data_IF_998301478012
#
_entry.id   IF_998301478012
#
_cell.length_a   1.000
_cell.length_b   1.000
_cell.length_c   1.000
_cell.angle_alpha   90.00
_cell.angle_beta   90.00
_cell.angle_gamma   90.00
#
_symmetry.space_group_name_H-M   'P 1'
#
loop_
_entity.id
_entity.type
_entity.pdbx_description
1 polymer ?
#
# COMPACT_ATOMS: atom_id res chain seq x y z
N UNK A 1 -27.53 16.03 -6.27
CA UNK A 1 -26.31 15.03 -5.74
C UNK A 1 -25.53 15.90 -5.14
N UNK A 2 -25.43 15.11 -3.78
CA UNK A 2 -24.45 15.81 -2.29
C UNK A 2 -23.05 15.66 -3.00
N UNK A 3 -22.44 17.02 -3.03
CA UNK A 3 -21.00 16.76 -3.36
C UNK A 3 -20.67 15.96 -2.17
N UNK A 4 -19.23 14.77 -2.62
CA UNK A 4 -18.61 14.38 -1.27
C UNK A 4 -17.69 15.39 -1.01
N UNK A 5 -17.54 16.54 -0.19
CA UNK A 5 -16.30 17.12 0.10
C UNK A 5 -15.40 16.51 0.79
N UNK A 6 -15.19 15.33 1.41
CA UNK A 6 -14.14 14.38 1.92
C UNK A 6 -13.28 13.82 0.50
N UNK A 7 -14.20 12.83 -0.47
CA UNK A 7 -13.45 12.44 -1.74
C UNK A 7 -12.81 13.76 -2.66
N UNK A 8 -13.40 14.78 -2.60
CA UNK A 8 -13.14 15.89 -3.26
C UNK A 8 -11.83 16.32 -2.88
N UNK A 9 -11.55 16.39 -1.26
CA UNK A 9 -10.49 16.97 -0.12
C UNK A 9 -9.23 15.67 -1.09
N UNK A 10 -9.70 14.86 -0.75
CA UNK A 10 -8.52 13.44 -1.27
C UNK A 10 -8.14 13.80 -2.54
N UNK A 11 -8.81 13.57 -3.69
CA UNK A 11 -8.72 14.17 -5.58
C UNK A 11 -7.60 15.41 -5.24
N UNK A 12 -8.19 16.32 -4.96
CA UNK A 12 -7.23 17.85 -4.78
C UNK A 12 -5.99 17.39 -4.38
N UNK A 13 -5.72 16.97 -2.76
CA UNK A 13 -4.67 16.53 -2.74
C UNK A 13 -3.58 15.59 -3.81
N UNK A 14 -4.53 14.75 -4.13
CA UNK A 14 -3.50 13.54 -4.63
C UNK A 14 -3.02 14.56 -5.76
N UNK A 15 -3.88 15.35 -6.39
CA UNK A 15 -3.72 16.27 -7.97
C UNK A 15 -2.25 17.29 -7.32
N UNK A 16 -2.67 17.75 -5.94
CA UNK A 16 -1.02 18.64 -5.67
C UNK A 16 0.53 17.52 -5.20
N UNK A 17 -0.11 16.56 -4.32
CA UNK A 17 1.23 16.03 -4.21
C UNK A 17 1.96 15.29 -5.38
N UNK A 18 1.35 14.91 -6.48
CA UNK A 18 2.00 14.61 -7.61
C UNK A 18 2.67 15.56 -8.60
N UNK A 19 1.87 17.25 -8.23
CA UNK A 19 2.17 17.87 -9.04
C UNK A 19 3.68 18.58 -8.37
N UNK A 20 3.45 18.57 -7.34
CA UNK A 20 5.12 19.32 -6.55
C UNK A 20 4.99 18.59 -5.12
N UNK A 21 4.78 17.30 -4.98
CA UNK A 21 5.09 16.75 -3.39
C UNK A 21 4.12 17.02 -2.19
N UNK A 22 4.33 16.13 -1.71
CA UNK A 22 3.53 16.28 -0.08
C UNK A 22 4.08 17.57 0.68
N UNK A 23 5.17 17.25 0.96
CA UNK A 23 5.78 18.72 1.78
C UNK A 23 6.03 19.81 1.30
N UNK A 24 5.76 19.90 0.10
CA UNK A 24 5.26 21.26 -0.42
C UNK A 24 4.22 21.88 -0.75
N UNK A 25 2.92 20.95 0.12
CA UNK A 25 1.66 21.48 -0.53
C UNK A 25 1.09 21.54 0.34
N UNK A 26 0.23 22.74 0.94
CA UNK A 26 -0.06 23.19 1.93
C UNK A 26 -1.72 23.05 1.90
N UNK A 27 -2.33 23.23 3.07
CA UNK A 27 -3.91 22.64 3.28
C UNK A 27 -4.60 23.95 2.83
N UNK A 28 -4.43 25.15 2.47
CA UNK A 28 -5.13 26.08 1.89
C UNK A 28 -4.97 26.11 0.18
N UNK A 29 -3.60 25.61 -0.23
CA UNK A 29 -3.73 25.31 -1.12
C UNK A 29 -4.57 24.13 -2.11
N UNK A 30 -4.59 23.14 -1.11
CA UNK A 30 -5.87 22.02 -1.13
C UNK A 30 -7.03 22.48 -1.00
N UNK A 31 -8.11 23.45 -0.41
CA UNK A 31 -8.68 23.67 0.04
C UNK A 31 -9.67 24.70 -1.19
N UNK A 32 -8.42 25.81 -1.74
CA UNK A 32 -8.65 26.13 -3.07
C UNK A 32 -9.12 25.15 -4.28
N UNK A 33 -7.97 24.03 -4.19
CA UNK A 33 -8.22 23.18 -5.38
C UNK A 33 -9.19 22.61 -5.19
N UNK A 34 -9.58 21.97 -4.30
CA UNK A 34 -11.05 21.12 -3.73
C UNK A 34 -12.35 22.51 -3.92
N UNK A 35 -11.99 23.40 -3.98
CA UNK A 35 -13.58 24.58 -4.16
C UNK A 35 -13.87 24.63 -2.96
N UNK A 36 -13.57 24.35 -1.74
CA UNK A 36 -14.29 24.29 -0.42
C UNK A 36 -14.34 25.18 0.68
N UNK A 37 -15.24 25.23 1.27
CA UNK A 37 -14.50 26.26 2.52
C UNK A 37 -13.83 25.31 4.05
N UNK A 38 -13.17 27.07 4.23
CA UNK A 38 -11.62 25.97 4.94
C UNK A 38 -12.43 25.16 6.63
N UNK A 39 -13.42 25.80 6.80
CA UNK A 39 -14.20 25.24 7.94
C UNK A 39 -14.74 23.49 7.77
N UNK A 40 -14.96 23.43 6.19
CA UNK A 40 -15.42 21.99 5.49
C UNK A 40 -14.24 21.53 5.64
N UNK A 41 -13.14 21.53 5.71
CA UNK A 41 -11.68 21.20 5.23
C UNK A 41 -11.65 20.43 6.89
N UNK A 42 -11.63 21.33 8.31
CA UNK A 42 -11.16 21.05 9.23
C UNK A 42 -11.93 20.06 9.88
N UNK A 43 -13.32 20.04 9.05
CA UNK A 43 -14.61 18.99 9.37
C UNK A 43 -13.98 17.63 9.40
N UNK A 44 -13.20 17.34 8.03
CA UNK A 44 -13.26 16.02 7.43
C UNK A 44 -11.47 15.49 8.16
N UNK A 45 -10.26 16.79 8.18
CA UNK A 45 -8.65 16.35 8.63
C UNK A 45 -8.72 17.37 9.09
N UNK A 46 -8.05 17.40 10.15
CA UNK A 46 -7.58 17.86 11.57
C UNK A 46 -5.64 18.79 11.13
N UNK A 47 -5.44 18.33 9.76
CA UNK A 47 -4.08 18.71 9.03
C UNK A 47 -3.79 17.66 8.16
N UNK A 48 -2.70 18.32 6.60
CA UNK A 48 -2.56 17.67 5.67
C UNK A 48 -1.72 16.24 6.41
N UNK A 49 -1.13 15.82 7.49
CA UNK A 49 -0.85 14.83 7.76
C UNK A 49 -1.86 13.71 7.72
N UNK A 50 -3.22 13.96 8.18
CA UNK A 50 -4.28 12.77 7.89
C UNK A 50 -4.52 12.49 6.69
N UNK A 51 -3.89 13.21 5.59
CA UNK A 51 -4.51 12.30 3.99
C UNK A 51 -3.21 11.46 3.76
N UNK A 52 -2.06 11.39 4.91
CA UNK A 52 -1.29 10.12 4.53
C UNK A 52 -1.95 8.54 4.72
N UNK A 53 -2.96 8.68 5.73
CA UNK A 53 -3.84 7.06 5.27
C UNK A 53 -4.59 7.18 4.13
N UNK A 54 -4.74 7.87 3.69
CA UNK A 54 -5.75 7.56 2.38
C UNK A 54 -4.42 7.08 1.25
N UNK A 55 -3.77 6.96 1.52
CA UNK A 55 -2.09 5.86 0.72
C UNK A 55 -3.15 4.58 0.82
N UNK A 56 -3.28 4.21 2.55
CA UNK A 56 -3.82 3.04 2.45
C UNK A 56 -5.24 2.40 1.53
N UNK A 57 -6.22 3.63 1.76
CA UNK A 57 -7.43 3.06 0.75
C UNK A 57 -6.59 2.94 -0.48
N UNK A 58 -5.65 3.37 -1.09
CA UNK A 58 -5.53 3.64 -2.71
C UNK A 58 -5.12 2.46 -3.07
N UNK A 59 -4.02 1.72 -2.40
CA UNK A 59 -3.51 0.58 -2.54
C UNK A 59 -4.05 -0.41 -2.17
N UNK A 60 -5.63 -0.58 -0.96
CA UNK A 60 -6.42 -1.06 -1.32
C UNK A 60 -7.47 -1.71 -2.12
N UNK A 61 -7.42 -0.76 -2.86
CA UNK A 61 -8.44 -0.49 -3.97
C UNK A 61 -7.50 -1.22 -5.17
N UNK A 62 -6.29 -0.81 -5.17
CA UNK A 62 -5.43 -1.50 -6.16
C UNK A 62 -5.61 -2.96 -5.92
N UNK A 63 -5.53 -3.38 -5.03
CA UNK A 63 -5.30 -4.75 -4.13
C UNK A 63 -6.79 -5.33 -5.05
N UNK A 64 -8.12 -4.60 -4.65
CA UNK A 64 -9.64 -4.94 -5.16
C UNK A 64 -9.34 -5.81 -6.52
N UNK A 65 -8.62 -4.25 -7.58
CA UNK A 65 -8.82 -4.48 -8.48
C UNK A 65 -7.65 -5.84 -9.28
N UNK A 66 -6.75 -5.78 -8.99
CA UNK A 66 -5.65 -7.14 -8.94
C UNK A 66 -6.38 -8.41 -9.16
N UNK A 67 -7.04 -8.88 -7.85
CA UNK A 67 -7.66 -9.70 -6.99
C UNK A 67 -8.81 -10.49 -8.03
N UNK A 68 -9.34 -9.33 -9.19
CA UNK A 68 -10.04 -9.33 -10.20
C UNK A 68 -9.35 -9.84 -11.42
N UNK A 69 -8.03 -9.54 -10.98
CA UNK A 69 -7.60 -10.01 -12.71
C UNK A 69 -6.48 -11.08 -12.31
N UNK A 70 -6.64 -11.84 -11.13
CA UNK A 70 -5.30 -13.18 -10.93
C UNK A 70 -6.69 -14.11 -11.91
N UNK A 71 -5.79 -14.75 -12.20
CA UNK A 71 -5.52 -15.99 -13.49
C UNK A 71 -5.31 -17.43 -11.84
N UNK A 72 -6.86 -17.75 -12.31
CA UNK A 72 -6.83 -19.13 -11.16
C UNK A 72 -6.09 -20.31 -11.73
N UNK A 73 -5.50 -20.40 -13.27
CA UNK A 73 -4.43 -20.94 -13.60
C UNK A 73 -2.83 -21.09 -12.97
N UNK A 74 -2.58 -20.08 -12.60
CA UNK A 74 -1.84 -20.09 -11.66
C UNK A 74 -1.56 -20.94 -10.41
N UNK A 75 -0.44 -20.77 -9.89
CA UNK A 75 -0.41 -21.92 -8.46
C UNK A 75 -0.69 -20.59 -7.15
N UNK A 76 -1.20 -20.87 -6.35
CA UNK A 76 -1.60 -19.53 -4.91
C UNK A 76 -0.47 -18.99 -5.05
N UNK A 77 1.01 -19.57 -5.11
CA UNK A 77 2.36 -19.15 -4.51
C UNK A 77 2.84 -17.94 -5.83
N UNK A 78 2.61 -18.21 -6.81
CA UNK A 78 2.54 -17.77 -8.07
C UNK A 78 1.16 -16.57 -8.20
N UNK A 79 0.27 -17.04 -7.97
CA UNK A 79 -0.65 -15.47 -7.75
C UNK A 79 -0.15 -14.55 -6.77
N UNK A 80 0.32 -14.99 -5.03
CA UNK A 80 0.88 -13.82 -4.46
C UNK A 80 1.96 -12.69 -4.82
N UNK A 81 3.01 -14.00 -5.65
CA UNK A 81 4.09 -13.20 -6.58
C UNK A 81 3.64 -12.12 -7.59
N UNK A 82 2.71 -12.44 -8.14
CA UNK A 82 1.96 -11.53 -9.72
C UNK A 82 1.22 -10.51 -8.75
N UNK A 83 0.61 -10.61 -7.44
CA UNK A 83 0.17 -9.34 -7.05
C UNK A 83 0.83 -8.56 -6.44
N UNK A 84 2.57 -8.82 -5.59
CA UNK A 84 3.22 -7.91 -5.47
C UNK A 84 4.31 -7.51 -6.68
N UNK A 85 4.27 -7.78 -7.88
CA UNK A 85 4.63 -7.14 -8.83
C UNK A 85 3.94 -6.41 -9.64
N UNK A 86 2.82 -6.42 -9.48
CA UNK A 86 1.56 -5.34 -10.00
C UNK A 86 1.36 -4.54 -9.10
N UNK A 87 1.48 -4.60 -7.64
CA UNK A 87 1.54 -3.21 -6.51
C UNK A 87 2.65 -2.54 -7.04
N UNK A 88 3.86 -3.27 -6.70
CA UNK A 88 5.03 -2.42 -6.84
C UNK A 88 5.05 -1.94 -8.55
N UNK A 89 4.63 -2.63 -9.41
CA UNK A 89 4.62 -1.45 -10.68
C UNK A 89 3.87 -0.72 -10.66
N UNK A 90 2.73 -0.50 -9.84
CA UNK A 90 1.36 0.98 -9.66
C UNK A 90 1.86 1.49 -8.92
N UNK A 91 3.02 1.31 -7.40
CA UNK A 91 3.79 1.94 -6.61
C UNK A 91 4.80 3.16 -7.86
N UNK A 92 5.84 2.12 -8.27
CA UNK A 92 6.51 3.18 -8.80
C UNK A 92 5.80 4.17 -9.81
N UNK A 93 5.05 3.76 -10.48
CA UNK A 93 4.54 4.87 -11.98
C UNK A 93 3.06 5.85 -11.33
N UNK A 94 2.58 5.69 -9.82
CA UNK A 94 1.07 6.22 -9.27
C UNK A 94 1.68 6.67 -8.28
N UNK A 95 2.52 6.18 -7.51
CA UNK A 95 2.48 7.14 -5.63
C UNK A 95 3.79 7.56 -6.02
N UNK A 96 3.53 9.54 -5.29
CA UNK A 96 4.36 10.35 -5.03
C UNK A 96 5.48 9.59 -3.65
N UNK A 97 6.93 9.71 -4.63
CA UNK A 97 8.05 8.60 -3.16
C UNK A 97 7.67 9.82 -2.54
N UNK A 98 7.83 11.23 -2.45
CA UNK A 98 7.84 11.99 -0.83
C UNK A 98 6.56 11.61 0.38
N UNK A 99 5.72 11.45 -0.92
CA UNK A 99 4.21 11.04 0.15
C UNK A 99 4.05 9.54 0.63
N UNK A 100 4.90 8.44 -0.24
CA UNK A 100 5.59 7.12 0.85
C UNK A 100 6.36 7.26 1.83
N UNK A 101 7.09 8.23 1.79
CA UNK A 101 8.33 8.35 2.71
C UNK A 101 7.75 8.28 3.84
N UNK A 102 6.60 10.02 3.44
CA UNK A 102 5.91 10.44 4.70
C UNK A 102 5.33 9.74 5.71
N UNK A 103 4.33 8.87 4.46
CA UNK A 103 3.27 7.69 5.37
C UNK A 103 4.32 6.13 6.07
N UNK A 104 5.73 6.36 5.65
CA UNK A 104 6.42 5.47 6.26
C UNK A 104 7.18 5.74 7.24
N UNK A 105 7.65 7.28 7.13
CA UNK A 105 8.02 7.99 8.29
C UNK A 105 7.02 7.96 9.70
N UNK A 106 5.78 8.37 9.36
CA UNK A 106 4.91 8.43 10.30
C UNK A 106 4.68 7.32 11.45
N UNK A 107 4.85 6.03 10.64
CA UNK A 107 4.58 4.89 11.57
C UNK A 107 5.03 4.33 12.82
N UNK A 108 6.79 5.56 12.56
CA UNK A 108 7.48 5.28 13.78
C UNK A 108 6.75 6.65 15.04
N UNK A 109 6.33 7.05 14.37
CA UNK A 109 6.05 8.24 15.50
C UNK A 109 4.67 7.18 16.26
N UNK A 110 4.96 7.64 17.59
CA UNK A 110 3.46 7.04 18.54
C UNK A 110 2.07 7.75 18.39
N UNK A 111 1.94 9.18 17.35
CA UNK A 111 0.88 9.51 17.42
C UNK A 111 0.77 9.54 15.78
N UNK A 112 1.95 9.03 15.11
CA UNK A 112 1.53 9.01 13.18
C UNK A 112 0.38 8.32 12.74
N UNK A 113 0.09 8.22 11.72
CA UNK A 113 -0.53 7.41 11.22
C UNK A 113 -0.11 6.38 10.81
N UNK A 114 -0.46 5.20 11.09
CA UNK A 114 -0.44 3.50 10.95
C UNK A 114 -1.08 2.72 10.01
N UNK A 115 -1.78 3.27 9.45
CA UNK A 115 -2.86 2.87 8.66
C UNK A 115 -2.56 1.73 7.65
N UNK A 116 -1.01 1.81 7.27
CA UNK A 116 -0.40 0.64 6.28
C UNK A 116 -0.33 -0.49 7.14
N UNK A 117 -0.07 -0.68 8.44
CA UNK A 117 -0.30 -1.60 10.09
C UNK A 117 -1.43 -2.03 9.70
N UNK A 118 -2.68 -1.38 9.70
CA UNK A 118 -4.05 -2.05 10.20
C UNK A 118 -4.21 -3.26 9.23
N UNK A 119 -4.68 -4.19 10.44
CA UNK A 119 -4.62 -5.73 10.34
C UNK A 119 -5.92 -6.08 9.33
N UNK A 120 -7.37 -5.13 9.37
CA UNK A 120 -8.32 -5.17 9.16
C UNK A 120 -8.66 -4.46 7.41
N UNK A 121 -7.07 -3.82 6.90
CA UNK A 121 -6.80 -3.73 5.74
C UNK A 121 -7.28 -5.09 4.61
N UNK A 122 -7.37 -4.52 3.08
CA UNK A 122 -7.75 -5.19 2.24
C UNK A 122 -6.76 -5.99 1.63
N UNK A 123 -5.72 -5.73 2.31
CA UNK A 123 -4.05 -6.16 1.78
C UNK A 123 -3.76 -7.31 2.78
N UNK A 124 -4.25 -7.30 3.79
CA UNK A 124 -4.22 -8.66 4.72
C UNK A 124 -5.07 -9.87 4.76
N UNK A 125 -6.20 -8.89 4.71
CA UNK A 125 -7.68 -9.87 3.98
C UNK A 125 -6.98 -10.86 2.76
N UNK A 126 -6.50 -10.44 1.55
CA UNK A 126 -6.29 -10.85 0.47
C UNK A 126 -5.11 -11.96 0.52
N UNK A 127 -3.93 -11.38 1.58
CA UNK A 127 -3.06 -12.63 1.88
C UNK A 127 -2.96 -13.35 2.37
N UNK A 128 -4.11 -13.21 3.51
CA UNK A 128 -4.56 -14.68 4.86
C UNK A 128 -5.15 -15.55 4.08
N UNK A 129 -5.85 -14.80 3.01
CA UNK A 129 -6.77 -15.95 2.15
C UNK A 129 -6.12 -16.65 1.34
N UNK A 130 -5.42 -16.08 0.55
CA UNK A 130 -4.10 -16.54 -0.34
C UNK A 130 -3.02 -17.53 0.38
N UNK A 131 -2.61 -17.34 1.50
CA UNK A 131 -2.02 -17.84 2.49
C UNK A 131 -2.47 -19.34 3.09
N UNK A 132 -3.82 -18.93 3.56
CA UNK A 132 -4.46 -20.49 3.42
C UNK A 132 -4.87 -21.21 2.28
N UNK A 133 -5.37 -20.80 1.44
CA UNK A 133 -6.01 -22.05 0.28
C UNK A 133 -4.64 -22.33 -0.39
N UNK A 134 -2.63 -22.12 -0.24
CA UNK A 134 -1.93 -22.51 -0.43
C UNK A 134 -1.56 -23.43 0.69
N UNK A 135 -1.59 -23.27 2.05
CA UNK A 135 -1.69 -24.64 2.84
C UNK A 135 -2.75 -25.32 2.46
N UNK A 136 -4.12 -25.18 2.33
CA UNK A 136 -4.87 -26.37 1.90
C UNK A 136 -4.55 -27.29 0.68
N UNK A 137 -3.67 -26.33 -0.26
CA UNK A 137 -3.13 -27.21 -1.65
C UNK A 137 -1.97 -27.79 -1.36
N UNK A 138 -1.68 -27.76 -0.44
CA UNK A 138 -0.42 -28.44 -0.11
C UNK A 138 1.19 -27.86 -1.18
N UNK A 139 1.11 -26.32 -1.00
CA UNK A 139 1.48 -25.39 -1.82
C UNK A 139 2.68 -24.72 -0.56
N UNK A 140 2.20 -24.23 0.44
CA UNK A 140 2.41 -24.03 1.47
C UNK A 140 2.62 -24.66 2.71
N UNK A 141 3.61 -24.64 3.72
CA UNK A 141 3.89 -25.20 4.61
C UNK A 141 2.70 -24.90 5.92
N UNK A 142 2.18 -25.85 6.65
CA UNK A 142 1.20 -25.56 8.03
C UNK A 142 2.38 -25.87 9.02
N UNK A 143 3.28 -25.79 8.53
CA UNK A 143 4.74 -25.37 9.99
C UNK A 143 4.60 -24.35 10.75
N UNK A 144 4.03 -23.33 9.75
CA UNK A 144 4.28 -21.60 10.24
C UNK A 144 2.74 -21.29 9.88
N UNK A 145 2.21 -20.54 10.65
CA UNK A 145 0.88 -19.85 10.78
C UNK A 145 0.43 -18.89 9.95
N UNK A 146 -0.84 -19.09 9.01
CA UNK A 146 -0.81 -17.89 8.17
C UNK A 146 -0.64 -16.48 8.69
N UNK A 147 -0.85 -16.43 9.78
CA UNK A 147 -0.87 -14.75 10.38
C UNK A 147 0.76 -14.62 10.72
N UNK A 148 1.65 -15.67 10.47
CA UNK A 148 3.11 -15.53 10.92
C UNK A 148 3.80 -15.17 9.08
N UNK A 149 3.40 -16.08 8.38
CA UNK A 149 3.95 -16.06 6.69
C UNK A 149 3.31 -14.85 6.29
N UNK A 150 1.89 -14.20 6.85
CA UNK A 150 1.76 -12.88 6.27
C UNK A 150 2.15 -11.45 6.81
N UNK A 151 2.53 -11.34 7.91
CA UNK A 151 3.36 -10.99 9.05
C UNK A 151 4.86 -10.88 8.14
N UNK A 152 5.51 -11.45 8.14
CA UNK A 152 7.06 -11.80 7.52
C UNK A 152 6.60 -11.25 5.94
N UNK A 153 5.77 -11.54 5.32
CA UNK A 153 5.60 -11.23 3.79
C UNK A 153 5.61 -9.74 3.31
N UNK A 154 4.77 -9.17 4.66
CA UNK A 154 4.55 -7.48 4.35
C UNK A 154 5.87 -6.80 5.08
N UNK A 155 5.89 -7.16 6.02
CA UNK A 155 8.05 -6.77 6.33
C UNK A 155 8.54 -6.64 5.40
N UNK A 156 8.71 -7.70 4.48
CA UNK A 156 9.66 -8.06 3.91
C UNK A 156 9.31 -6.53 2.58
N UNK A 157 8.50 -6.38 1.94
CA UNK A 157 7.56 -5.71 1.21
C UNK A 157 7.91 -4.35 2.13
N UNK A 158 7.64 -3.86 2.78
CA UNK A 158 7.46 -2.49 3.39
C UNK A 158 9.03 -2.47 3.29
N UNK A 159 10.45 -3.06 3.84
CA UNK A 159 11.30 -3.04 3.77
C UNK A 159 11.95 -2.19 2.11
N UNK A 160 11.72 -2.99 1.42
CA UNK A 160 11.60 -3.16 0.28
C UNK A 160 11.25 -1.17 -0.15
N UNK A 161 9.85 -1.15 0.27
CA UNK A 161 9.30 0.23 -0.16
C UNK A 161 10.16 1.58 0.95
N UNK A 162 10.88 1.03 1.91
CA UNK A 162 11.39 1.91 2.57
C UNK A 162 12.52 2.12 2.21
N UNK A 163 13.67 1.07 1.67
CA UNK A 163 14.50 1.22 0.70
C UNK A 163 14.61 1.90 -0.46
N UNK A 164 13.55 1.70 -1.11
CA UNK A 164 13.14 2.61 -2.33
C UNK A 164 13.07 4.31 -2.22
N UNK A 165 12.30 4.18 -1.36
CA UNK A 165 11.96 5.98 -0.14
C UNK A 165 13.62 6.50 0.02
N UNK A 166 14.47 5.71 0.70
CA UNK A 166 15.85 5.94 1.01
C UNK A 166 16.36 6.75 -0.54
N UNK A 167 16.98 5.85 -1.40
CA UNK A 167 16.84 6.41 -2.65
C UNK A 167 15.67 7.20 -3.72
N UNK A 168 15.30 7.85 -3.13
CA UNK A 168 14.39 8.58 -3.72
C UNK A 168 13.51 8.30 -4.62
N UNK A 169 13.26 6.78 -4.92
CA UNK A 169 12.76 6.31 -5.74
C UNK A 169 13.43 5.90 -7.04
N UNK A 170 14.84 6.19 -7.35
CA UNK A 170 15.78 6.00 -8.22
C UNK A 170 16.40 4.77 -8.75
N UNK A 171 15.86 3.84 -8.26
CA UNK A 171 15.82 2.04 -8.11
C UNK A 171 14.32 1.44 -8.68
N UNK A 172 14.44 0.71 -9.62
CA UNK A 172 13.27 0.35 -9.96
C UNK A 172 12.88 -1.23 -8.77
N UNK A 173 11.65 -0.94 -7.98
CA UNK A 173 10.69 -1.72 -7.18
C UNK A 173 10.83 -3.38 -8.28
N UNK A 174 10.09 -3.19 -9.65
CA UNK A 174 10.37 -4.26 -10.01
C UNK A 174 11.82 -4.81 -10.38
N UNK A 175 12.28 -6.51 -10.06
CA UNK A 175 13.38 -6.63 -10.67
C UNK A 175 13.84 -7.09 -8.80
N UNK A 176 15.08 -7.02 -8.50
CA UNK A 176 15.56 -7.09 -7.18
C UNK A 176 14.73 -7.45 -6.17
N UNK A 177 13.79 -5.96 -6.01
CA UNK A 177 12.86 -6.09 -4.55
C UNK A 177 11.87 -7.00 -4.61
N UNK A 178 11.34 -6.91 -5.47
CA UNK A 178 10.17 -8.26 -6.15
C UNK A 178 10.95 -9.57 -5.68
N UNK A 179 12.35 -10.02 -6.11
CA UNK A 179 12.67 -11.16 -5.54
C UNK A 179 13.05 -11.38 -4.14
N UNK A 180 13.31 -10.01 -3.41
CA UNK A 180 13.53 -10.38 -1.88
C UNK A 180 12.07 -11.08 -1.61
N UNK A 181 11.28 -10.02 -2.11
CA UNK A 181 9.91 -10.25 -1.21
C UNK A 181 9.68 -11.98 -2.04
N UNK A 182 9.58 -12.46 -2.72
CA UNK A 182 9.14 -13.57 -3.09
C UNK A 182 10.22 -14.56 -2.62
N UNK A 183 11.22 -13.74 -2.45
CA UNK A 183 12.35 -14.98 -1.57
C UNK A 183 11.79 -15.38 0.13
N UNK A 184 11.46 -14.25 0.82
CA UNK A 184 10.85 -14.56 1.74
C UNK A 184 9.29 -15.53 1.77
N UNK A 185 8.51 -15.77 1.21
CA UNK A 185 7.82 -16.41 0.60
C UNK A 185 8.17 -17.77 0.00
N UNK A 186 9.25 -17.38 -0.69
CA UNK A 186 10.17 -18.79 -0.65
C UNK A 186 10.19 -19.89 0.23
N UNK A 187 10.60 -19.28 1.32
CA UNK A 187 10.74 -19.92 2.84
C UNK A 187 9.77 -20.97 3.71
N UNK A 188 8.64 -20.75 3.02
CA UNK A 188 7.89 -21.47 3.26
C UNK A 188 6.95 -22.41 2.35
N UNK A 189 7.40 -22.31 1.52
CA UNK A 189 6.86 -23.29 0.06
C UNK A 189 7.43 -24.30 0.30
N UNK A 190 6.32 -25.46 -0.11
CA UNK A 190 7.08 -27.08 0.24
C UNK A 190 7.49 -27.31 -1.20
N UNK A 191 9.03 -27.47 -1.46
CA UNK A 191 9.44 -28.21 -2.48
C UNK A 191 8.84 -29.68 -3.18
N UNK A 192 8.81 -30.17 -4.11
CA UNK A 192 8.75 -31.38 -4.53
C UNK A 192 9.98 -32.19 -3.86
#
# INVERSE_FOLDING_TARGET
MQRDARADIIHASWELFRAKGFERTTVDEIIERAGIAKGTFYHHFQGKAMLLGTLSDVLDDKYRELEGELSTDLSIVEQIKTLNVQLFTFIEQNVPVDLLRAQLASQLNPRGDRSLMDQERYYFAIHRKLVAEGQDKGEITRSTSVHDIVRFYAMAERSMLYDWCLYQGAQPLVGEPTRIVAGVLDLFVIQP
#
